data_IF_349190596756
#
_entry.id   IF_349190596756
#
_cell.length_a   1.000
_cell.length_b   1.000
_cell.length_c   1.000
_cell.angle_alpha   90.00
_cell.angle_beta   90.00
_cell.angle_gamma   90.00
#
_symmetry.space_group_name_H-M   'P 1'
#
loop_
_entity.id
_entity.type
_entity.pdbx_description
1 polymer ?
#
# COMPACT_ATOMS: atom_id res chain seq x y z
N UNK A 1 7.30 -12.03 23.56
CA UNK A 1 6.16 -12.19 22.66
C UNK A 1 5.72 -10.71 22.68
N UNK A 2 5.68 -9.75 21.66
CA UNK A 2 5.49 -8.08 21.61
C UNK A 2 4.26 -7.74 21.12
N UNK A 3 3.68 -7.13 22.04
CA UNK A 3 2.35 -6.26 22.38
C UNK A 3 1.88 -5.15 21.30
N UNK A 4 1.25 -5.65 20.37
CA UNK A 4 0.63 -5.27 19.37
C UNK A 4 -0.41 -3.94 20.00
N UNK A 5 0.70 -3.02 19.86
CA UNK A 5 -0.87 -1.40 20.60
C UNK A 5 -1.74 -1.48 19.66
N UNK A 6 -2.83 -1.41 20.26
CA UNK A 6 -3.92 -1.20 19.45
C UNK A 6 -4.35 0.36 19.49
N UNK A 7 -4.00 0.58 18.46
CA UNK A 7 -4.60 2.46 18.31
C UNK A 7 -5.80 2.78 18.36
N UNK A 8 -6.61 3.36 19.30
CA UNK A 8 -7.99 4.12 19.32
C UNK A 8 -7.72 4.68 18.14
N UNK A 9 -8.87 4.69 17.13
CA UNK A 9 -8.90 6.14 15.78
C UNK A 9 -9.81 6.83 16.48
N UNK A 10 -10.03 7.17 17.44
CA UNK A 10 -10.77 8.46 18.36
C UNK A 10 -9.73 9.40 18.28
N UNK A 11 -9.89 10.84 17.63
CA UNK A 11 -9.90 11.90 17.51
C UNK A 11 -8.48 12.42 16.85
N UNK A 12 -8.09 12.22 15.55
CA UNK A 12 -7.11 13.53 14.57
C UNK A 12 -8.24 13.54 13.29
N UNK A 13 -8.67 14.80 13.45
CA UNK A 13 -8.90 16.33 12.63
C UNK A 13 -7.92 16.96 12.26
N UNK A 14 -7.30 15.76 11.52
CA UNK A 14 -6.44 16.17 10.29
C UNK A 14 -6.38 15.21 8.74
N UNK A 15 -7.33 16.10 8.14
CA UNK A 15 -7.65 15.52 6.79
C UNK A 15 -6.56 14.43 6.35
N UNK A 16 -7.17 12.77 5.86
CA UNK A 16 -5.95 11.77 4.79
C UNK A 16 -5.24 13.19 3.45
N UNK A 17 -5.44 14.18 3.21
CA UNK A 17 -5.78 15.19 2.15
C UNK A 17 -3.78 15.43 2.47
N UNK A 18 -3.59 15.63 3.67
CA UNK A 18 -1.89 15.94 3.70
C UNK A 18 -1.67 14.99 4.28
N UNK A 19 -1.60 13.73 3.61
CA UNK A 19 -0.30 12.55 3.98
C UNK A 19 0.24 12.62 3.39
N UNK A 20 1.38 11.75 3.33
CA UNK A 20 3.29 11.97 3.04
C UNK A 20 3.74 10.52 2.64
N UNK A 21 4.05 10.20 1.60
CA UNK A 21 4.74 8.95 1.27
C UNK A 21 5.57 8.62 2.47
N UNK A 22 5.83 7.66 3.51
CA UNK A 22 7.07 6.89 4.40
C UNK A 22 7.54 6.31 3.54
N UNK A 23 9.08 6.56 3.07
CA UNK A 23 10.12 6.19 2.13
C UNK A 23 10.35 4.64 2.63
N UNK A 24 10.73 4.61 3.88
CA UNK A 24 11.39 3.19 4.01
C UNK A 24 10.29 2.25 4.22
N UNK A 25 8.61 2.88 3.58
CA UNK A 25 7.72 1.35 4.08
C UNK A 25 6.98 1.22 2.49
N UNK A 26 7.11 2.07 1.76
CA UNK A 26 7.06 1.89 0.03
C UNK A 26 7.74 1.60 -0.49
N UNK A 27 9.60 1.84 0.02
CA UNK A 27 10.59 0.99 -0.55
C UNK A 27 10.57 -0.56 -0.96
N UNK A 28 10.34 -1.08 0.17
CA UNK A 28 9.26 -2.64 0.24
C UNK A 28 8.91 -2.93 -1.19
N UNK A 29 8.16 -1.88 -1.78
CA UNK A 29 7.26 -2.66 -2.87
C UNK A 29 8.00 -1.42 -4.06
N UNK A 30 9.31 -1.21 -3.97
CA UNK A 30 10.13 -0.66 -5.19
C UNK A 30 11.19 -1.78 -5.32
N UNK A 31 11.04 -2.96 -6.19
CA UNK A 31 12.16 -3.00 -7.16
C UNK A 31 13.69 -2.54 -7.25
N UNK A 32 14.51 -2.98 -6.61
CA UNK A 32 15.90 -2.86 -6.73
C UNK A 32 16.53 -1.36 -5.62
N UNK A 33 15.45 -1.51 -4.90
CA UNK A 33 15.67 -0.23 -3.24
C UNK A 33 16.20 -1.50 -2.69
N UNK A 34 16.80 -1.06 -1.60
CA UNK A 34 17.18 -1.77 -0.10
C UNK A 34 16.05 -2.90 0.41
N UNK A 35 15.74 -1.98 0.47
CA UNK A 35 14.67 -2.51 1.32
C UNK A 35 13.97 -3.52 0.56
N UNK A 36 13.54 -3.58 -0.60
CA UNK A 36 12.93 -4.55 -1.47
C UNK A 36 13.90 -5.85 -1.49
N UNK A 37 15.18 -5.04 -1.81
CA UNK A 37 15.76 -6.00 -1.84
C UNK A 37 16.54 -7.55 -0.24
N UNK A 38 16.27 -6.50 0.72
CA UNK A 38 15.97 -7.20 1.83
C UNK A 38 14.53 -8.19 1.99
N UNK A 39 13.41 -7.62 1.66
CA UNK A 39 12.48 -8.81 1.45
C UNK A 39 12.56 -9.96 1.05
N UNK A 40 13.41 -10.02 -0.39
CA UNK A 40 13.50 -11.07 -1.06
C UNK A 40 14.39 -11.79 -0.21
N UNK A 41 15.62 -11.57 0.28
CA UNK A 41 16.71 -12.33 1.20
C UNK A 41 16.08 -13.00 2.06
N UNK A 42 14.67 -11.76 2.80
CA UNK A 42 14.78 -12.79 3.84
C UNK A 42 13.52 -13.94 3.38
N UNK A 43 13.08 -14.36 1.85
CA UNK A 43 12.19 -15.16 1.75
C UNK A 43 10.76 -14.50 1.38
N UNK A 44 10.79 -13.52 1.15
CA UNK A 44 9.41 -12.70 1.29
C UNK A 44 9.14 -12.42 -0.33
N UNK A 45 7.69 -12.47 -1.00
CA UNK A 45 7.91 -12.18 -2.30
C UNK A 45 6.52 -10.68 -1.51
N UNK A 46 7.14 -9.71 -1.77
CA UNK A 46 5.91 -8.39 -1.79
C UNK A 46 5.62 -7.93 -3.16
N UNK A 47 4.51 -7.39 -3.37
CA UNK A 47 3.83 -6.68 -4.52
C UNK A 47 4.56 -5.64 -5.01
N UNK A 48 4.82 -5.42 -5.73
CA UNK A 48 5.68 -4.61 -6.75
C UNK A 48 4.97 -3.56 -7.10
N UNK A 49 4.86 -2.07 -6.81
CA UNK A 49 4.54 -1.12 -7.28
C UNK A 49 5.34 -0.64 -8.13
N UNK A 50 4.93 -0.12 -9.78
CA UNK A 50 5.96 0.69 -10.40
C UNK A 50 5.41 2.44 -10.82
N UNK A 51 3.88 2.29 -10.51
CA UNK A 51 3.70 4.04 -10.62
C UNK A 51 4.04 4.89 -9.11
N UNK A 52 4.37 6.09 -9.82
CA UNK A 52 4.78 7.19 -8.49
C UNK A 52 3.80 6.72 -7.81
N UNK A 53 4.31 6.77 -6.23
CA UNK A 53 3.44 6.71 -5.20
C UNK A 53 3.22 7.88 -4.88
N UNK A 54 3.77 9.26 -5.36
CA UNK A 54 2.96 10.27 -4.34
C UNK A 54 1.80 10.55 -5.32
N UNK A 55 1.55 10.19 -6.71
CA UNK A 55 0.72 10.58 -7.43
C UNK A 55 -0.09 10.29 -7.34
N UNK A 56 0.27 8.56 -7.08
CA UNK A 56 -1.13 7.58 -6.67
C UNK A 56 -1.87 8.12 -5.67
N UNK A 57 -1.08 8.99 -4.44
CA UNK A 57 -1.39 9.29 -2.75
C UNK A 57 -2.50 10.55 -2.97
N UNK A 58 -1.57 11.46 -4.30
CA UNK A 58 -2.99 12.44 -4.94
C UNK A 58 -3.83 12.37 -5.45
N UNK A 59 -3.70 11.16 -6.07
CA UNK A 59 -4.56 10.95 -7.33
C UNK A 59 -6.17 10.02 -6.60
N UNK A 60 -6.00 9.37 -5.03
CA UNK A 60 -6.56 8.72 -4.25
C UNK A 60 -7.78 9.57 -3.60
N UNK A 61 -7.28 10.81 -2.90
CA UNK A 61 -8.33 11.98 -2.43
C UNK A 61 -10.03 11.74 -3.32
N UNK A 62 -10.97 11.29 -2.50
CA UNK A 62 -12.17 11.25 -3.25
C UNK A 62 -12.55 9.99 -3.71
N UNK A 63 -11.40 9.01 -4.44
CA UNK A 63 -12.08 8.35 -5.31
C UNK A 63 -12.06 6.58 -4.77
N UNK A 64 -11.25 6.65 -3.15
CA UNK A 64 -10.94 5.25 -2.63
C UNK A 64 -12.18 4.61 -1.78
N UNK A 65 -12.13 3.65 -1.73
CA UNK A 65 -12.92 3.22 -0.99
C UNK A 65 -12.42 2.67 0.74
N UNK A 66 -13.38 3.67 1.73
CA UNK A 66 -12.55 3.14 3.47
C UNK A 66 -12.60 2.01 3.66
N UNK A 67 -11.56 0.53 4.08
CA UNK A 67 -11.73 -0.13 4.64
C UNK A 67 -11.06 0.11 5.98
N UNK A 68 -12.01 -0.20 7.22
CA UNK A 68 -11.24 0.25 8.67
C UNK A 68 -11.13 1.73 8.65
N UNK A 69 -10.50 2.39 9.73
CA UNK A 69 -9.97 3.23 10.20
C UNK A 69 -8.87 4.10 9.48
N UNK A 70 -8.26 3.15 8.74
CA UNK A 70 -6.82 3.67 8.24
C UNK A 70 -6.71 2.87 7.11
N UNK A 71 -7.19 2.44 6.27
CA UNK A 71 -6.97 1.88 4.76
C UNK A 71 -7.90 2.13 4.16
N UNK A 72 -7.62 2.47 2.60
CA UNK A 72 -8.53 3.01 1.79
C UNK A 72 -7.92 1.90 0.61
N UNK A 73 -9.08 1.80 -0.27
CA UNK A 73 -8.47 0.71 -1.16
C UNK A 73 -9.36 1.54 -2.60
N UNK A 74 -8.27 1.93 -3.46
CA UNK A 74 -8.74 2.36 -4.92
C UNK A 74 -8.35 1.67 -5.75
N UNK A 75 -8.89 1.86 -7.12
CA UNK A 75 -8.76 1.51 -8.33
C UNK A 75 -8.39 2.66 -9.10
N UNK A 76 -7.32 2.47 -9.41
CA UNK A 76 -6.73 3.68 -10.29
C UNK A 76 -6.81 3.52 -12.08
N UNK A 77 -7.60 3.00 -12.29
CA UNK A 77 -8.15 1.84 -14.24
C UNK A 77 -7.44 2.05 -14.81
N UNK A 78 -5.51 2.31 -14.32
CA UNK A 78 -4.57 1.72 -15.36
C UNK A 78 -3.55 0.58 -14.44
N UNK A 79 -3.24 -0.13 -14.88
CA UNK A 79 -1.64 -0.54 -14.16
C UNK A 79 -1.02 -0.01 -13.33
N UNK A 80 -0.34 -0.49 -12.08
CA UNK A 80 0.13 0.66 -11.09
C UNK A 80 1.11 -0.42 -10.72
N UNK A 81 1.26 -1.79 -10.91
CA UNK A 81 2.43 -2.79 -10.46
C UNK A 81 1.70 -4.04 -10.57
N UNK A 82 2.31 -4.89 -10.03
CA UNK A 82 1.91 -6.27 -9.97
C UNK A 82 1.67 -6.83 -8.14
N UNK A 83 0.23 -7.34 -8.02
CA UNK A 83 0.07 -8.24 -7.27
C UNK A 83 0.69 -9.38 -6.75
N UNK A 84 1.44 -9.67 -5.60
CA UNK A 84 2.22 -11.34 -5.28
C UNK A 84 0.85 -11.99 -4.45
N UNK A 85 0.57 -12.91 -5.02
CA UNK A 85 -0.65 -14.20 -5.05
C UNK A 85 0.25 -14.49 -3.82
N UNK A 86 0.05 -14.46 -3.00
CA UNK A 86 0.85 -15.68 -2.19
C UNK A 86 0.10 -17.75 -2.03
N UNK A 87 -1.28 -17.67 -2.46
CA UNK A 87 -1.95 -18.86 -2.52
C UNK A 87 -0.99 -19.41 -3.77
N UNK A 88 -1.06 -18.81 -4.70
CA UNK A 88 -0.38 -19.09 -6.46
C UNK A 88 0.99 -19.02 -6.58
N UNK A 89 1.60 -18.32 -5.39
CA UNK A 89 3.31 -17.93 -5.99
C UNK A 89 3.34 -17.24 -7.52
N UNK A 90 2.37 -16.41 -7.70
CA UNK A 90 2.56 -15.63 -8.74
C UNK A 90 1.89 -14.04 -9.05
N UNK A 91 2.77 -13.12 -9.56
CA UNK A 91 2.40 -11.84 -9.93
C UNK A 91 1.63 -11.63 -10.95
N UNK A 92 0.50 -11.19 -10.58
CA UNK A 92 -0.61 -10.45 -11.16
C UNK A 92 -0.54 -8.97 -11.82
N UNK A 93 -0.95 -8.22 -12.96
CA UNK A 93 -0.85 -6.75 -13.01
C UNK A 93 -1.87 -6.45 -12.31
N UNK A 94 -1.97 -5.01 -11.87
CA UNK A 94 -2.97 -4.89 -10.69
C UNK A 94 -3.29 -3.07 -10.94
N UNK A 95 -4.66 -2.71 -11.50
CA UNK A 95 -5.18 -1.55 -10.99
C UNK A 95 -5.28 -0.95 -9.80
N UNK A 96 -5.50 -1.67 -8.79
CA UNK A 96 -6.07 -1.70 -7.48
C UNK A 96 -4.85 -1.40 -6.77
N UNK A 97 -4.63 -0.41 -5.50
CA UNK A 97 -4.09 -0.39 -4.71
C UNK A 97 -4.40 -0.23 -3.06
N UNK A 98 -3.98 -0.92 -2.11
CA UNK A 98 -4.34 -0.19 -0.94
C UNK A 98 -3.31 0.68 -0.22
N UNK A 99 -3.98 1.61 0.20
CA UNK A 99 -3.50 2.63 0.96
C UNK A 99 -3.40 2.65 2.45
N UNK A 100 -1.83 2.04 2.83
CA UNK A 100 -2.38 2.06 4.78
C UNK A 100 -1.73 3.37 5.24
N UNK A 101 -2.28 4.02 5.46
CA UNK A 101 -2.05 5.80 6.96
C UNK A 101 -1.53 4.85 8.23
N UNK A 102 -0.79 5.66 8.68
CA UNK A 102 -0.63 5.45 10.03
C UNK A 102 -0.99 7.10 10.61
N UNK A 103 -1.01 6.73 12.26
CA UNK A 103 -1.31 7.44 13.32
C UNK A 103 -0.46 9.33 13.38
N UNK A 104 0.64 9.61 12.26
CA UNK A 104 1.35 10.11 11.93
C UNK A 104 1.19 11.21 10.91
N UNK A 105 0.35 10.37 9.84
CA UNK A 105 -0.41 11.53 8.69
C UNK A 105 0.72 10.53 7.54
N UNK A 106 1.47 9.70 7.79
CA UNK A 106 2.25 8.71 6.58
C UNK A 106 1.00 8.00 5.99
N UNK A 107 1.81 7.90 4.91
CA UNK A 107 1.29 6.41 4.04
C UNK A 107 2.17 5.94 3.44
N UNK A 108 2.09 4.35 2.79
CA UNK A 108 1.96 4.11 2.02
C UNK A 108 1.45 3.31 1.36
N UNK A 109 1.80 2.83 -0.04
CA UNK A 109 0.79 2.07 -1.21
C UNK A 109 1.02 0.65 -1.40
N UNK A 110 0.21 -0.24 -1.71
CA UNK A 110 0.86 -1.98 -1.99
C UNK A 110 -0.37 -2.24 -2.69
N UNK A 111 0.41 -2.19 -4.41
CA UNK A 111 -0.39 -3.62 -5.04
C UNK A 111 -1.26 -3.85 -4.25
N UNK A 112 -2.78 -4.56 -4.88
CA UNK A 112 -3.78 -4.83 -4.34
C UNK A 112 -4.26 -6.27 -5.12
N UNK A 113 -5.31 -6.89 -4.90
CA UNK A 113 -5.71 -8.08 -5.62
C UNK A 113 -6.40 -7.51 -6.88
N UNK A 114 -6.33 -7.96 -7.53
CA UNK A 114 -7.13 -7.47 -8.90
C UNK A 114 -8.45 -7.74 -8.93
N UNK A 115 -9.55 -7.18 -9.60
CA UNK A 115 -10.85 -7.59 -9.46
C UNK A 115 -11.02 -9.17 -10.29
N UNK A 116 -10.94 -9.26 -11.58
CA UNK A 116 -10.82 -10.32 -11.72
C UNK A 116 -9.73 -11.49 -11.32
N UNK A 117 -9.30 -11.40 -10.87
CA UNK A 117 -8.66 -12.64 -9.82
C UNK A 117 -9.15 -13.09 -8.62
N UNK A 118 -10.01 -14.14 -8.92
CA UNK A 118 -10.69 -14.90 -8.33
C UNK A 118 -10.12 -15.07 -6.40
#
# INVERSE_FOLDING_TARGET
>A
MGAGSGGNFGNTKGGRSNAQIHQGRQDKHIKGTNNYNQQIANGKNPSILTSNPNKLLKDAVGKGQSYGNNKVVVDYGKNIGKFYDIRTGKYYDTTRATIHYDNKGNAHIVPAKPKWLK
#
